data_IF_669289512374
#
_entry.id   IF_669289512374
#
_cell.length_a   1.000
_cell.length_b   1.000
_cell.length_c   1.000
_cell.angle_alpha   90.00
_cell.angle_beta   90.00
_cell.angle_gamma   90.00
#
_symmetry.space_group_name_H-M   'P 1'
#
loop_
_entity.id
_entity.type
_entity.pdbx_description
1 polymer ?
#
# COMPACT_ATOMS: atom_id res chain seq x y z
N UNK A 1 -11.48 4.12 -5.14
CA UNK A 1 -11.63 2.96 -5.12
C UNK A 1 -12.60 2.69 -4.19
N UNK A 2 -12.16 2.06 -2.81
CA UNK A 2 -12.74 1.70 -1.74
C UNK A 2 -13.80 2.64 -0.90
N UNK A 3 -14.10 3.71 -1.57
CA UNK A 3 -14.87 4.80 -1.20
C UNK A 3 -16.15 4.77 -2.49
N UNK A 4 -15.68 4.35 -3.26
CA UNK A 4 -16.79 4.47 -4.69
C UNK A 4 -15.97 3.62 -5.95
N UNK A 5 -16.84 2.76 -6.60
CA UNK A 5 -16.58 1.91 -7.43
C UNK A 5 -16.94 1.90 -8.66
N UNK A 6 -15.94 1.54 -10.06
CA UNK A 6 -16.72 1.71 -11.20
C UNK A 6 -17.20 3.15 -11.60
N UNK A 7 -16.45 4.25 -10.78
CA UNK A 7 -16.80 5.42 -11.73
C UNK A 7 -15.55 6.11 -12.16
N UNK A 8 -15.65 6.99 -13.86
CA UNK A 8 -14.36 7.60 -14.18
C UNK A 8 -13.39 8.26 -13.14
N UNK A 9 -13.87 8.40 -11.95
CA UNK A 9 -12.90 9.22 -11.12
C UNK A 9 -12.46 8.27 -10.36
N UNK A 10 -12.99 6.53 -10.02
CA UNK A 10 -12.07 5.80 -9.97
C UNK A 10 -11.40 5.11 -10.58
N UNK A 11 -11.52 5.18 -11.77
CA UNK A 11 -10.37 4.62 -13.09
C UNK A 11 -9.14 5.25 -12.61
N UNK A 12 -9.64 7.01 -13.25
CA UNK A 12 -8.35 8.52 -12.22
C UNK A 12 -7.54 7.98 -11.42
N UNK A 13 -8.28 7.38 -9.98
CA UNK A 13 -7.42 7.09 -9.12
C UNK A 13 -6.67 6.02 -8.86
N UNK A 14 -7.00 5.24 -9.70
CA UNK A 14 -6.22 3.76 -9.86
C UNK A 14 -5.36 4.08 -10.54
N UNK A 15 -5.44 4.87 -11.60
CA UNK A 15 -3.93 5.05 -12.54
C UNK A 15 -2.93 6.05 -11.91
N UNK A 16 -3.63 7.05 -10.49
CA UNK A 16 -2.30 7.88 -10.36
C UNK A 16 -1.96 7.14 -9.08
N UNK A 17 -2.51 6.14 -8.19
CA UNK A 17 -2.03 5.21 -6.90
C UNK A 17 -1.00 4.42 -8.11
N UNK A 18 -1.01 3.56 -9.11
CA UNK A 18 -0.11 3.34 -9.75
C UNK A 18 1.26 4.10 -10.54
N UNK A 19 0.75 5.27 -11.08
CA UNK A 19 1.87 5.92 -11.38
C UNK A 19 2.75 6.88 -10.14
N UNK A 20 2.14 6.88 -8.99
CA UNK A 20 2.73 6.98 -7.57
C UNK A 20 3.64 6.42 -7.12
N UNK A 21 3.73 4.57 -7.78
CA UNK A 21 4.37 4.02 -7.15
C UNK A 21 5.86 3.90 -8.24
N UNK A 22 5.46 4.22 -9.68
CA UNK A 22 6.63 4.63 -10.87
C UNK A 22 7.29 5.20 -10.44
N UNK A 23 6.82 6.61 -9.94
CA UNK A 23 7.33 7.71 -10.11
C UNK A 23 8.17 7.84 -8.76
N UNK A 24 7.42 7.51 -7.32
CA UNK A 24 7.77 6.93 -6.04
C UNK A 24 8.82 6.41 -5.96
N UNK A 25 9.13 4.92 -6.06
CA UNK A 25 10.20 4.33 -6.91
C UNK A 25 11.51 4.55 -7.57
N UNK A 26 12.26 4.84 -7.21
CA UNK A 26 13.36 5.04 -8.66
C UNK A 26 14.45 3.51 -8.48
N UNK A 27 14.94 2.95 -9.14
CA UNK A 27 15.36 1.51 -8.69
C UNK A 27 16.88 1.96 -10.00
N UNK A 28 18.17 2.11 -9.36
CA UNK A 28 19.74 2.13 -9.85
C UNK A 28 20.14 1.31 -9.78
N UNK A 29 20.54 0.06 -10.45
CA UNK A 29 21.62 -0.58 -9.80
C UNK A 29 21.02 -1.55 -8.50
N UNK A 30 21.37 -1.47 -7.88
CA UNK A 30 21.30 -1.95 -6.02
C UNK A 30 20.90 -0.91 -5.62
N UNK A 31 20.46 0.05 -5.83
CA UNK A 31 20.08 1.26 -4.94
C UNK A 31 18.47 1.71 -5.56
N UNK A 32 18.06 1.70 -4.10
CA UNK A 32 16.57 2.07 -4.54
C UNK A 32 16.32 3.74 -3.57
N UNK A 33 16.01 4.58 -4.39
CA UNK A 33 15.46 5.99 -4.01
C UNK A 33 13.95 5.58 -3.82
N UNK A 34 13.64 6.27 -2.56
CA UNK A 34 11.75 6.98 -2.41
C UNK A 34 11.52 8.13 -2.25
N UNK A 35 10.23 8.48 -2.81
CA UNK A 35 10.02 10.04 -3.03
C UNK A 35 8.24 9.78 -2.52
N UNK A 36 7.77 9.96 -1.43
CA UNK A 36 6.53 9.66 -0.87
C UNK A 36 6.34 10.63 -0.17
N UNK A 37 6.84 10.96 0.64
CA UNK A 37 6.86 11.90 1.30
C UNK A 37 7.55 13.79 1.38
N UNK A 38 6.90 14.99 1.46
CA UNK A 38 7.69 15.96 0.86
C UNK A 38 8.29 16.13 2.08
N UNK A 39 8.00 16.40 3.05
CA UNK A 39 9.44 16.28 4.41
C UNK A 39 8.94 15.76 5.13
N UNK A 40 10.39 15.15 6.02
CA UNK A 40 9.94 14.47 7.31
C UNK A 40 10.22 15.22 8.55
N UNK A 41 9.50 15.51 9.59
CA UNK A 41 9.59 16.17 10.80
C UNK A 41 9.43 15.70 12.04
N UNK A 42 11.05 16.03 12.40
CA UNK A 42 11.66 15.18 13.67
C UNK A 42 11.14 16.19 14.55
N UNK A 43 10.13 15.87 15.72
CA UNK A 43 10.80 17.18 16.45
C UNK A 43 12.33 16.90 17.66
N UNK A 44 13.11 18.14 17.75
CA UNK A 44 14.08 18.25 18.45
C UNK A 44 14.15 17.00 20.34
N UNK A 45 12.91 17.28 20.66
CA UNK A 45 12.40 17.39 22.04
C UNK A 45 12.14 15.60 22.09
N UNK A 46 11.77 15.13 20.70
CA UNK A 46 11.74 13.48 20.76
C UNK A 46 12.80 12.85 20.14
N UNK A 47 14.29 13.66 20.24
CA UNK A 47 15.02 12.68 19.92
C UNK A 47 15.60 12.84 21.36
N UNK A 48 15.58 13.95 22.27
CA UNK A 48 15.92 14.19 23.56
C UNK A 48 15.35 12.88 24.92
N UNK A 49 14.63 12.19 24.68
CA UNK A 49 13.79 11.36 25.17
C UNK A 49 14.02 10.09 23.95
N UNK A 50 15.17 8.75 24.68
CA UNK A 50 15.40 7.88 24.17
C UNK A 50 14.34 7.10 24.48
N UNK A 51 13.71 6.86 25.33
CA UNK A 51 12.71 5.90 26.02
C UNK A 51 11.51 6.19 24.81
N UNK A 52 10.72 7.39 24.78
CA UNK A 52 9.81 7.54 24.13
C UNK A 52 10.03 7.69 22.72
N UNK A 53 10.62 7.64 21.99
CA UNK A 53 11.19 8.40 20.71
C UNK A 53 10.22 7.40 19.93
N UNK A 54 10.19 7.89 19.25
CA UNK A 54 8.81 7.68 17.43
C UNK A 54 9.37 8.40 16.39
N UNK A 55 9.67 7.35 14.85
CA UNK A 55 10.00 7.82 14.25
C UNK A 55 9.01 8.24 13.66
N UNK A 56 8.53 9.35 12.61
CA UNK A 56 7.74 10.29 11.92
C UNK A 56 7.13 9.04 10.83
N UNK A 57 5.66 9.18 10.46
CA UNK A 57 4.97 7.74 10.19
C UNK A 57 5.52 7.80 8.75
N UNK A 58 6.28 9.05 8.03
CA UNK A 58 6.60 9.08 6.60
C UNK A 58 7.38 8.46 6.42
N UNK A 59 9.05 8.54 8.00
CA UNK A 59 10.37 7.80 7.74
C UNK A 59 10.04 6.24 8.02
N UNK A 60 9.08 5.70 8.96
CA UNK A 60 8.78 4.62 8.69
C UNK A 60 7.99 3.80 7.61
N UNK A 61 6.98 4.59 6.83
CA UNK A 61 6.55 4.13 5.77
C UNK A 61 7.52 4.10 4.68
N UNK A 62 8.56 5.26 4.35
CA UNK A 62 9.67 4.70 3.38
C UNK A 62 10.84 3.68 3.21
N UNK A 63 10.72 3.56 5.12
CA UNK A 63 11.41 2.91 5.16
C UNK A 63 11.60 1.22 5.16
N UNK A 64 10.23 0.70 5.15
CA UNK A 64 9.35 -0.69 4.95
C UNK A 64 9.52 -0.66 3.63
N UNK A 65 8.43 0.47 2.87
CA UNK A 65 8.57 0.21 1.68
C UNK A 65 9.67 0.38 1.04
N UNK A 66 10.42 1.07 1.39
CA UNK A 66 12.16 0.73 0.15
C UNK A 66 13.47 -0.72 0.93
N UNK A 67 12.63 -1.35 1.97
CA UNK A 67 12.93 -3.09 2.17
C UNK A 67 11.97 -3.90 1.21
N UNK A 68 10.53 -3.37 1.31
CA UNK A 68 9.93 -3.97 0.14
C UNK A 68 10.45 -4.06 -1.30
N UNK A 69 10.95 -2.72 -1.69
CA UNK A 69 11.37 -2.32 -2.92
C UNK A 69 12.59 -3.50 -3.23
N UNK A 70 13.77 -4.09 -2.48
CA UNK A 70 14.54 -4.69 -2.33
C UNK A 70 14.83 -6.15 -3.39
N UNK A 71 16.03 -5.98 -4.73
CA UNK A 71 15.56 -6.93 -5.26
C UNK A 71 14.29 -6.53 -6.72
N UNK A 72 13.88 -5.48 -6.98
CA UNK A 72 12.94 -5.16 -8.10
C UNK A 72 13.96 -4.45 -8.89
N UNK A 73 13.51 -5.01 -10.14
CA UNK A 73 14.38 -4.11 -11.05
C UNK A 73 13.67 -2.98 -11.77
N UNK A 74 12.30 -3.12 -12.08
CA UNK A 74 11.44 -2.44 -12.88
C UNK A 74 10.31 -2.49 -11.65
N UNK A 75 9.66 -1.24 -12.11
CA UNK A 75 7.94 -0.83 -11.29
C UNK A 75 6.84 -1.01 -12.61
N UNK A 76 6.66 -2.52 -12.25
CA UNK A 76 5.48 -2.96 -13.21
C UNK A 76 4.17 -3.15 -12.41
N UNK A 77 2.96 -3.52 -12.70
CA UNK A 77 2.29 -3.83 -12.14
C UNK A 77 2.46 -5.15 -11.15
N UNK A 78 2.63 -6.18 -11.57
CA UNK A 78 3.55 -7.20 -10.54
C UNK A 78 4.44 -6.96 -9.63
N UNK A 79 5.72 -5.67 -9.56
CA UNK A 79 6.34 -5.44 -8.68
C UNK A 79 5.91 -4.89 -8.10
N UNK A 80 4.67 -3.61 -7.84
CA UNK A 80 3.66 -3.18 -7.20
C UNK A 80 3.20 -4.11 -5.85
N UNK A 81 2.32 -5.11 -6.73
CA UNK A 81 1.22 -5.93 -6.06
C UNK A 81 2.74 -6.66 -5.15
N UNK A 82 3.99 -6.94 -5.68
CA UNK A 82 4.84 -7.76 -4.67
C UNK A 82 5.65 -6.78 -3.39
N UNK A 83 5.70 -5.50 -3.69
CA UNK A 83 6.12 -4.46 -2.98
C UNK A 83 5.40 -4.31 -1.89
N UNK A 84 4.03 -3.95 -2.01
CA UNK A 84 2.50 -3.83 -1.50
C UNK A 84 2.68 -4.91 -0.77
N UNK A 85 2.64 -6.13 -0.63
CA UNK A 85 2.42 -7.12 0.03
C UNK A 85 3.62 -7.45 0.88
N UNK A 86 5.15 -7.34 0.99
CA UNK A 86 6.03 -7.04 1.38
C UNK A 86 6.36 -6.04 2.27
N UNK A 87 5.71 -4.87 2.26
CA UNK A 87 5.46 -3.79 2.84
C UNK A 87 4.67 -3.93 4.12
N UNK A 88 3.44 -4.86 3.49
CA UNK A 88 2.42 -4.95 5.18
C UNK A 88 3.27 -5.96 6.18
N UNK A 89 4.17 -6.84 5.50
CA UNK A 89 4.95 -8.10 6.17
C UNK A 89 5.45 -7.31 6.73
N UNK A 90 6.54 -6.24 6.43
CA UNK A 90 7.78 -5.27 7.20
C UNK A 90 7.18 -4.80 8.06
N UNK A 91 6.10 -3.89 7.85
CA UNK A 91 5.29 -2.77 8.42
C UNK A 91 4.30 -3.69 10.04
N UNK A 92 3.87 -5.09 9.77
CA UNK A 92 3.08 -5.77 11.06
C UNK A 92 4.47 -6.38 11.43
N UNK A 93 5.57 -6.96 10.91
CA UNK A 93 6.67 -7.55 11.57
C UNK A 93 7.27 -6.47 12.54
N UNK A 94 7.34 -5.62 12.75
CA UNK A 94 8.07 -4.48 12.93
C UNK A 94 7.22 -3.88 13.85
N UNK A 95 6.05 -4.36 14.47
CA UNK A 95 5.32 -3.76 15.67
C UNK A 95 4.31 -2.74 14.88
N UNK A 96 4.91 -1.99 13.50
CA UNK A 96 3.97 -0.74 13.38
C UNK A 96 2.64 -0.61 13.52
N UNK A 97 1.85 -1.78 13.18
CA UNK A 97 0.81 -1.29 13.22
C UNK A 97 0.00 -1.09 14.69
N UNK A 98 0.65 -1.27 15.73
CA UNK A 98 0.29 -0.96 17.04
C UNK A 98 1.01 0.64 17.43
N UNK A 99 2.11 1.50 16.41
CA UNK A 99 2.40 2.53 16.94
C UNK A 99 1.50 3.24 16.02
N UNK A 100 0.90 2.80 14.88
CA UNK A 100 0.66 3.56 13.33
C UNK A 100 -0.47 2.96 13.47
N UNK A 101 -2.11 3.20 14.03
CA UNK A 101 -2.74 2.01 13.64
C UNK A 101 -3.69 2.85 12.09
N UNK A 102 -4.01 1.83 11.29
CA UNK A 102 -3.87 2.05 10.14
C UNK A 102 -5.31 1.31 9.40
N UNK A 103 -6.82 1.91 9.62
CA UNK A 103 -8.07 0.65 9.02
C UNK A 103 -7.70 0.09 7.53
N UNK A 104 -6.57 1.01 6.95
CA UNK A 104 -6.58 0.75 5.43
C UNK A 104 -5.55 -0.71 5.94
N UNK A 105 -4.29 -0.24 6.30
CA UNK A 105 -3.65 -2.19 6.84
C UNK A 105 -4.42 -2.92 7.12
N UNK A 106 -4.89 -2.65 8.73
CA UNK A 106 -5.59 -3.70 8.95
C UNK A 106 -6.70 -4.32 7.68
N UNK A 107 -7.72 -3.67 7.33
CA UNK A 107 -7.91 -4.31 6.18
C UNK A 107 -7.21 -5.25 5.07
N UNK A 108 -6.22 -4.92 4.54
CA UNK A 108 -5.15 -5.16 3.93
C UNK A 108 -4.46 -6.55 4.60
N UNK A 109 -4.47 -6.81 5.63
CA UNK A 109 -4.09 -7.65 6.83
C UNK A 109 -4.87 -9.01 6.87
N UNK A 110 -6.50 -8.75 7.05
CA UNK A 110 -7.30 -9.45 7.11
C UNK A 110 -7.78 -10.27 5.20
N UNK A 111 -7.30 -9.01 4.17
CA UNK A 111 -7.17 -9.84 2.94
C UNK A 111 -5.82 -10.28 2.94
N UNK A 112 -4.74 -10.26 3.71
CA UNK A 112 -3.68 -11.07 3.63
C UNK A 112 -4.15 -12.71 4.19
N UNK A 113 -4.72 -12.63 5.25
CA UNK A 113 -5.21 -13.62 5.63
C UNK A 113 -6.35 -14.86 5.29
N UNK A 114 -7.08 -14.09 3.97
CA UNK A 114 -7.91 -14.80 3.16
C UNK A 114 -7.51 -15.01 1.92
N UNK A 115 -5.75 -15.16 1.69
CA UNK A 115 -5.50 -14.85 0.40
C UNK A 115 -6.11 -13.85 -1.17
N UNK A 116 -6.48 -12.62 -0.36
CA UNK A 116 -7.02 -11.79 -1.35
C UNK A 116 -6.32 -10.76 -1.59
N UNK A 117 -5.08 -10.77 -1.00
CA UNK A 117 -4.26 -9.40 -0.97
C UNK A 117 -3.88 -9.07 -2.10
N UNK A 118 -3.68 -10.15 -2.85
CA UNK A 118 -3.08 -9.92 -4.31
C UNK A 118 -4.11 -10.01 -5.35
N UNK A 119 -5.30 -10.18 -5.45
CA UNK A 119 -6.50 -9.47 -6.48
C UNK A 119 -6.62 -8.04 -5.94
N UNK A 120 -7.07 -7.94 -4.81
CA UNK A 120 -7.10 -7.12 -4.29
C UNK A 120 -6.11 -5.99 -4.38
N UNK A 121 -5.00 -6.07 -4.65
CA UNK A 121 -3.44 -5.06 -5.10
C UNK A 121 -4.12 -4.88 -6.55
N UNK A 122 -4.28 -5.80 -7.62
CA UNK A 122 -4.29 -5.75 -8.97
C UNK A 122 -5.21 -5.27 -9.14
N UNK A 123 -7.01 -5.09 -8.13
CA UNK A 123 -7.79 -4.44 -8.63
C UNK A 123 -7.44 -2.94 -8.24
N UNK A 124 -7.07 -2.51 -7.28
CA UNK A 124 -7.10 -1.55 -7.49
C UNK A 124 -5.74 -0.87 -7.92
N UNK A 125 -5.09 -1.13 -8.55
CA UNK A 125 -3.74 -0.62 -9.36
C UNK A 125 -4.33 -0.80 -11.11
N UNK A 126 -5.32 -1.73 -11.30
CA UNK A 126 -6.02 -2.23 -12.86
C UNK A 126 -5.58 -1.12 -13.81
N UNK A 127 -5.84 0.01 -13.69
CA UNK A 127 -5.78 1.31 -14.76
C UNK A 127 -4.48 1.27 -14.46
N UNK A 128 -3.73 1.37 -13.84
CA UNK A 128 -1.64 1.47 -14.38
C UNK A 128 -1.23 0.77 -15.36
N UNK A 129 -1.64 -0.49 -15.91
CA UNK A 129 -1.15 -1.23 -16.61
C UNK A 129 -2.56 -2.00 -16.64
N UNK A 130 -3.74 -1.76 -17.66
CA UNK A 130 -4.83 -2.30 -18.46
C UNK A 130 -4.38 -4.02 -18.66
N UNK A 131 -2.86 -3.68 -19.97
CA UNK A 131 -2.60 -5.14 -20.22
C UNK A 131 -2.34 -6.20 -19.48
N UNK A 132 -1.28 -6.07 -18.54
CA UNK A 132 -0.77 -6.23 -16.97
C UNK A 132 -1.87 -7.10 -16.53
N UNK A 133 -2.89 -6.41 -15.85
CA UNK A 133 -3.85 -6.70 -15.13
C UNK A 133 -5.06 -7.56 -16.17
N UNK A 134 -5.15 -7.43 -17.50
CA UNK A 134 -5.85 -8.03 -17.93
C UNK A 134 -5.06 -10.10 -18.38
N UNK A 135 -3.68 -9.94 -18.51
CA UNK A 135 -2.98 -11.13 -18.57
C UNK A 135 -2.98 -11.22 -17.46
N UNK A 136 -2.85 -11.13 -16.18
CA UNK A 136 -3.15 -11.59 -14.80
C UNK A 136 -4.23 -12.48 -14.34
N UNK A 137 -5.34 -11.43 -14.73
CA UNK A 137 -6.63 -11.72 -14.48
C UNK A 137 -7.20 -13.24 -15.02
N UNK A 138 -6.53 -13.20 -16.54
CA UNK A 138 -7.03 -14.53 -17.19
C UNK A 138 -6.08 -15.71 -16.57
N UNK A 139 -4.77 -15.46 -16.16
CA UNK A 139 -3.74 -16.51 -15.84
C UNK A 139 -4.50 -17.24 -14.19
N UNK A 140 -4.98 -16.57 -13.40
CA UNK A 140 -5.64 -16.45 -12.24
C UNK A 140 -7.46 -16.03 -11.82
N UNK A 141 -7.94 -16.64 -13.51
CA UNK A 141 -9.39 -16.33 -13.04
C UNK A 141 -10.32 -16.97 -11.83
N UNK A 142 -9.75 -17.82 -10.90
CA UNK A 142 -10.86 -18.50 -10.07
C UNK A 142 -10.18 -18.05 -8.96
N UNK A 143 -8.72 -17.45 -8.50
CA UNK A 143 -8.30 -16.38 -7.31
C UNK A 143 -9.33 -15.02 -7.52
N UNK A 144 -9.10 -14.55 -8.58
CA UNK A 144 -10.07 -13.43 -9.02
C UNK A 144 -11.47 -13.49 -8.42
N UNK A 145 -11.94 -14.28 -9.17
CA UNK A 145 -13.35 -14.52 -8.82
C UNK A 145 -14.06 -14.61 -7.27
N UNK A 146 -13.28 -15.65 -6.79
CA UNK A 146 -13.22 -15.71 -5.02
C UNK A 146 -13.23 -14.35 -4.61
N UNK A 147 -11.98 -13.94 -4.62
CA UNK A 147 -11.99 -12.00 -4.25
C UNK A 147 -13.35 -11.30 -4.86
N UNK A 148 -13.88 -11.46 -5.71
CA UNK A 148 -14.36 -10.30 -6.31
C UNK A 148 -16.31 -10.65 -5.37
N UNK A 149 -16.39 -12.25 -5.94
CA UNK A 149 -17.86 -12.73 -4.49
C UNK A 149 -17.29 -12.00 -3.44
N UNK A 150 -16.27 -12.45 -2.85
CA UNK A 150 -15.98 -11.99 -1.28
C UNK A 150 -16.19 -10.51 -1.06
N UNK A 151 -15.64 -9.45 -1.52
CA UNK A 151 -15.63 -8.19 -2.00
C UNK A 151 -16.54 -7.88 -1.87
N UNK A 152 -17.69 -8.02 -2.82
CA UNK A 152 -19.01 -7.23 -2.91
C UNK A 152 -19.58 -7.33 -1.52
N UNK A 153 -19.65 -7.79 -0.68
CA UNK A 153 -20.26 -7.70 0.74
C UNK A 153 -19.11 -7.35 1.67
N UNK A 154 -17.77 -7.26 1.66
CA UNK A 154 -16.53 -7.13 2.69
C UNK A 154 -15.98 -5.88 2.23
N UNK A 155 -16.32 -4.81 1.36
CA UNK A 155 -15.80 -3.69 1.49
C UNK A 155 -14.92 -3.10 2.73
N UNK A 156 -14.12 -2.09 2.16
CA UNK A 156 -13.77 -1.57 3.47
C UNK A 156 -15.10 -0.27 3.88
N UNK A 157 -15.20 -0.73 5.17
CA UNK A 157 -16.36 0.64 5.80
C UNK A 157 -15.59 1.67 6.36
N UNK A 158 -15.39 3.04 6.48
CA UNK A 158 -14.86 4.10 7.03
C UNK A 158 -16.26 4.95 6.92
N UNK A 159 -15.96 5.10 8.50
CA UNK A 159 -17.25 6.22 9.20
C UNK A 159 -16.44 6.93 9.94
N UNK A 160 -16.86 7.73 10.98
CA UNK A 160 -16.59 8.57 11.50
C UNK A 160 -15.75 8.12 13.00
N UNK A 161 -16.30 7.24 13.04
CA UNK A 161 -15.05 6.20 14.37
C UNK A 161 -13.63 5.15 13.74
N UNK A 162 -14.09 4.76 12.16
CA UNK A 162 -13.35 4.15 11.67
C UNK A 162 -12.52 4.88 10.28
N UNK A 163 -11.56 5.64 10.58
CA UNK A 163 -11.03 6.64 9.23
C UNK A 163 -9.65 6.51 9.65
N UNK A 164 -9.13 6.44 8.69
CA UNK A 164 -7.23 7.54 8.36
C UNK A 164 -7.47 8.91 7.49
N UNK A 165 -6.44 9.77 8.02
CA UNK A 165 -6.62 11.06 7.83
C UNK A 165 -4.87 11.57 7.93
N UNK A 166 -4.24 12.02 6.82
CA UNK A 166 -3.10 12.41 6.38
C UNK A 166 -2.30 13.28 7.84
N UNK A 167 -3.03 13.45 8.50
CA UNK A 167 -2.41 14.59 9.83
C UNK A 167 -2.82 13.72 11.33
N UNK A 168 -2.60 12.35 11.14
CA UNK A 168 -3.60 11.64 12.42
C UNK A 168 -1.99 11.06 12.79
N UNK A 169 -0.67 11.00 12.46
CA UNK A 169 0.25 10.77 13.33
C UNK A 169 1.55 11.85 13.15
N UNK A 170 1.18 12.88 12.78
CA UNK A 170 1.68 14.11 13.22
C UNK A 170 2.14 14.93 14.47
#
# INVERSE_FOLDING_TARGET
MNLERNSKRTAEISKLLFDTYQNGIQIKGDSVRLSFAKNHNLSIDAIKDPKNFKLPFTMVYELDLSLASAGQKEITLSAVNDVRSKFLQFFTAAGNEKKYPNILFDYQQKLSSLDFLEPYNYWILMKGDEIAFSKWKLANSASWNNFLKWFSGNALLIDDGHKFYRLQYQ
#
